data_IF_652512850391
#
_entry.id   IF_652512850391
#
_cell.length_a   1.000
_cell.length_b   1.000
_cell.length_c   1.000
_cell.angle_alpha   90.00
_cell.angle_beta   90.00
_cell.angle_gamma   90.00
#
_symmetry.space_group_name_H-M   'P 1'
#
loop_
_entity.id
_entity.type
_entity.pdbx_description
1 polymer ?
#
# COMPACT_ATOMS: atom_id res chain seq x y z
N UNK A 1 10.86 -18.74 15.04
CA UNK A 1 9.51 -17.46 14.61
C UNK A 1 10.23 -16.72 14.44
N UNK A 2 10.35 -16.01 12.62
CA UNK A 2 10.82 -15.13 12.07
C UNK A 2 9.59 -14.31 11.91
N UNK A 3 9.48 -13.18 12.79
CA UNK A 3 8.33 -12.05 12.49
C UNK A 3 8.76 -11.30 11.38
N UNK A 4 7.90 -11.89 10.41
CA UNK A 4 8.00 -10.73 9.22
C UNK A 4 8.33 -9.27 10.21
N UNK A 5 9.49 -8.49 9.66
CA UNK A 5 9.14 -7.20 10.35
C UNK A 5 8.34 -6.52 9.02
N UNK A 6 7.36 -6.42 8.64
CA UNK A 6 6.04 -5.86 7.86
C UNK A 6 6.08 -4.37 8.39
N UNK A 7 6.32 -3.40 7.86
CA UNK A 7 6.07 -2.16 8.34
C UNK A 7 4.86 -1.63 8.10
N UNK A 8 4.40 -1.69 9.33
CA UNK A 8 3.16 -1.05 9.80
C UNK A 8 2.68 0.34 9.98
N UNK A 9 1.57 0.95 9.21
CA UNK A 9 1.05 1.77 8.64
C UNK A 9 -0.50 2.38 9.50
N UNK A 10 -0.27 3.56 10.17
CA UNK A 10 -1.45 3.82 10.77
C UNK A 10 -2.06 4.86 9.92
N UNK A 11 -2.94 4.22 9.18
CA UNK A 11 -4.05 4.98 8.07
C UNK A 11 -5.62 5.44 8.64
N UNK A 12 -5.43 7.23 9.30
CA UNK A 12 -6.57 7.35 9.41
C UNK A 12 -7.87 7.43 8.08
N UNK A 13 -8.63 6.95 8.28
CA UNK A 13 -10.14 6.66 6.95
C UNK A 13 -10.68 8.48 7.21
N UNK A 14 -11.30 8.77 6.45
CA UNK A 14 -12.26 9.61 5.88
C UNK A 14 -13.03 10.07 7.20
N UNK A 15 -13.58 9.09 8.08
CA UNK A 15 -13.96 9.03 9.50
C UNK A 15 -13.32 9.33 10.59
N UNK A 16 -12.28 9.79 10.40
CA UNK A 16 -10.92 9.71 11.24
C UNK A 16 -10.47 8.76 12.63
N UNK A 17 -10.84 7.27 12.21
CA UNK A 17 -10.71 6.13 12.49
C UNK A 17 -9.47 5.52 12.05
N UNK A 18 -8.63 5.29 12.83
CA UNK A 18 -6.77 4.93 12.94
C UNK A 18 -7.23 2.99 12.13
N UNK A 19 -7.18 3.09 10.83
CA UNK A 19 -7.10 1.53 10.37
C UNK A 19 -5.38 0.80 10.30
N UNK A 20 -5.11 0.07 10.87
CA UNK A 20 -3.64 -0.69 10.87
C UNK A 20 -3.31 -1.32 9.47
N UNK A 21 -2.16 -1.05 8.73
CA UNK A 21 -1.94 -1.67 7.90
C UNK A 21 -0.77 -2.09 7.43
N UNK A 22 -0.46 -3.37 7.25
CA UNK A 22 0.99 -3.89 6.94
C UNK A 22 1.73 -3.29 5.68
N UNK A 23 2.41 -2.67 5.42
CA UNK A 23 3.18 -2.73 3.90
C UNK A 23 3.54 -4.04 3.38
N UNK A 24 3.16 -4.40 1.77
CA UNK A 24 3.32 -5.39 1.50
C UNK A 24 4.31 -4.38 0.46
N UNK A 25 4.36 -3.45 -0.24
CA UNK A 25 5.44 -3.20 -1.11
C UNK A 25 4.81 -1.61 -1.07
N UNK A 26 6.22 -1.31 -1.42
CA UNK A 26 5.99 0.21 -2.51
C UNK A 26 7.10 0.23 -3.45
N UNK A 27 6.71 1.45 -4.26
CA UNK A 27 7.64 1.77 -5.35
C UNK A 27 7.33 3.26 -5.87
N UNK A 28 7.87 3.95 -6.79
CA UNK A 28 8.41 5.52 -7.00
C UNK A 28 8.06 5.13 -8.91
N UNK A 29 6.95 5.46 -9.36
CA UNK A 29 7.04 5.60 -10.80
C UNK A 29 7.71 7.08 -10.88
N UNK A 30 8.95 6.82 -11.77
CA UNK A 30 9.92 8.16 -11.67
C UNK A 30 9.09 9.04 -13.25
N UNK A 31 8.22 8.53 -14.09
CA UNK A 31 7.83 8.94 -14.64
C UNK A 31 6.74 10.25 -14.63
N UNK A 32 6.20 9.86 -13.15
CA UNK A 32 5.03 10.61 -12.61
C UNK A 32 5.71 11.35 -11.41
N UNK A 33 7.04 11.20 -10.98
CA UNK A 33 7.58 11.19 -9.12
C UNK A 33 6.66 10.95 -8.19
N UNK A 34 5.53 10.04 -8.81
CA UNK A 34 4.53 9.25 -7.95
C UNK A 34 5.34 8.69 -6.97
N UNK A 35 4.56 8.48 -5.43
CA UNK A 35 4.76 7.07 -5.22
C UNK A 35 3.57 6.51 -4.61
N UNK A 36 4.19 5.03 -4.85
CA UNK A 36 2.72 4.17 -4.65
C UNK A 36 3.07 3.18 -3.06
N UNK A 37 2.16 2.64 -2.66
CA UNK A 37 2.15 1.89 -1.78
C UNK A 37 1.14 0.46 -1.59
N UNK A 38 1.13 -0.22 -1.80
CA UNK A 38 0.35 -1.44 -1.31
C UNK A 38 0.55 -1.77 -0.15
N UNK A 39 -0.32 -2.39 0.73
CA UNK A 39 -1.14 -2.55 2.09
C UNK A 39 -1.98 -3.36 2.19
N UNK A 40 -1.81 -4.10 3.27
CA UNK A 40 -3.12 -4.77 3.46
C UNK A 40 -3.16 -4.90 4.66
N UNK A 41 -4.50 -4.70 5.21
CA UNK A 41 -5.40 -4.53 6.88
C UNK A 41 -4.99 -5.64 7.47
N UNK A 42 -4.43 -4.84 8.66
CA UNK A 42 -3.74 -5.82 10.12
C UNK A 42 -5.24 -6.60 10.67
N UNK A 43 -5.21 -7.67 11.00
CA UNK A 43 -6.49 -8.61 11.22
C UNK A 43 -7.18 -9.53 10.06
N UNK A 44 -7.20 -9.05 8.78
CA UNK A 44 -8.05 -10.05 7.66
C UNK A 44 -7.20 -11.08 7.41
N UNK A 45 -5.32 -10.88 8.10
CA UNK A 45 -4.79 -12.25 7.76
C UNK A 45 -4.99 -13.32 8.76
N UNK A 46 -6.32 -13.64 9.34
CA UNK A 46 -7.01 -14.43 10.29
C UNK A 46 -7.89 -15.34 9.27
N UNK A 47 -8.55 -15.06 8.35
CA UNK A 47 -9.59 -15.64 8.14
C UNK A 47 -8.53 -16.95 6.98
N UNK A 48 -8.73 -17.74 6.82
CA UNK A 48 -7.84 -19.31 6.34
C UNK A 48 -8.51 -19.56 4.68
N UNK A 49 -9.50 -18.75 4.36
CA UNK A 49 -10.31 -19.12 3.50
C UNK A 49 -10.51 -17.91 2.53
N UNK A 50 -10.25 -16.87 3.17
CA UNK A 50 -10.78 -15.13 2.43
C UNK A 50 -9.64 -14.30 1.62
N UNK A 51 -10.11 -14.53 0.42
CA UNK A 51 -9.01 -13.77 -0.24
C UNK A 51 -8.37 -11.95 0.76
N UNK A 52 -7.22 -12.23 0.14
CA UNK A 52 -6.89 -11.14 1.24
C UNK A 52 -6.45 -10.04 0.17
N UNK A 53 -7.65 -9.02 0.85
CA UNK A 53 -7.32 -7.32 0.44
C UNK A 53 -6.61 -6.73 0.24
N UNK A 54 -6.04 -6.41 -0.85
CA UNK A 54 -4.98 -5.63 -1.05
C UNK A 54 -5.54 -4.45 -1.34
N UNK A 55 -4.80 -3.34 -0.33
CA UNK A 55 -5.13 -1.49 -0.76
C UNK A 55 -3.46 -1.10 -1.04
N UNK A 56 -3.84 0.04 -2.37
CA UNK A 56 -2.97 0.37 -2.84
C UNK A 56 -3.35 2.13 -2.60
N UNK A 57 -2.51 2.87 -2.11
CA UNK A 57 -2.70 4.27 -1.91
C UNK A 57 -1.18 4.98 -2.48
N UNK A 58 -1.28 5.77 -2.99
CA UNK A 58 -0.34 6.99 -3.38
C UNK A 58 -0.24 7.75 -2.43
N UNK A 59 0.99 8.27 -2.47
CA UNK A 59 1.57 9.27 -1.52
C UNK A 59 2.67 10.29 -2.14
N UNK A 60 2.00 11.70 -2.30
CA UNK A 60 2.51 12.62 -2.70
C UNK A 60 3.17 13.62 -1.14
N UNK A 61 5.11 13.94 -1.38
CA UNK A 61 5.23 14.69 -0.45
C UNK A 61 4.69 15.93 -0.91
N UNK A 62 4.19 16.92 -0.12
CA UNK A 62 3.91 18.25 -0.20
C UNK A 62 5.52 19.03 0.13
N UNK A 63 5.84 19.60 -0.88
CA UNK A 63 6.70 20.64 -0.13
C UNK A 63 6.59 21.40 0.84
N UNK A 64 5.84 21.62 1.53
CA UNK A 64 5.52 22.86 2.92
C UNK A 64 6.17 22.59 4.10
N UNK A 65 6.26 23.55 4.92
CA UNK A 65 7.21 23.59 5.81
C UNK A 65 7.06 22.54 6.83
N UNK A 66 5.60 21.95 7.08
CA UNK A 66 5.51 20.91 7.64
C UNK A 66 5.81 19.41 7.05
N UNK A 67 5.94 19.41 5.99
CA UNK A 67 6.18 18.12 5.35
C UNK A 67 5.02 16.83 5.40
N UNK A 68 4.13 17.79 5.06
CA UNK A 68 2.80 17.30 5.32
C UNK A 68 2.73 15.58 4.05
N UNK A 69 2.58 14.38 4.52
CA UNK A 69 2.76 13.65 3.64
C UNK A 69 1.04 13.09 3.07
N UNK A 70 0.19 13.68 1.63
CA UNK A 70 -1.22 13.44 1.64
C UNK A 70 -0.85 12.26 0.69
N UNK A 71 -1.51 11.08 1.35
CA UNK A 71 -2.09 10.04 0.94
C UNK A 71 -3.74 9.84 0.09
N UNK A 72 -3.41 9.31 -1.17
CA UNK A 72 -4.79 9.34 -1.85
C UNK A 72 -5.03 7.74 -2.38
N UNK A 73 -6.02 6.80 -2.22
CA UNK A 73 -6.46 5.80 -2.48
C UNK A 73 -6.68 5.57 -4.22
N UNK A 74 -6.06 4.39 -4.33
CA UNK A 74 -5.42 4.37 -5.89
C UNK A 74 -6.88 3.78 -6.55
N UNK A 75 -8.00 4.52 -7.23
CA UNK A 75 -8.96 4.04 -7.59
C UNK A 75 -8.83 4.04 -9.21
N UNK A 76 -7.84 4.26 -9.88
CA UNK A 76 -7.80 4.02 -10.98
C UNK A 76 -7.56 3.08 -11.87
N UNK A 77 -8.00 2.32 -12.84
CA UNK A 77 -7.95 0.91 -13.54
C UNK A 77 -6.20 0.99 -13.80
N UNK A 78 -5.44 2.30 -14.29
CA UNK A 78 -4.33 2.90 -14.83
C UNK A 78 -3.26 2.44 -14.11
N UNK A 79 -3.34 2.94 -12.90
CA UNK A 79 -2.37 2.79 -11.56
C UNK A 79 -2.70 0.91 -11.24
N UNK A 80 -3.64 0.55 -11.31
CA UNK A 80 -4.13 -0.67 -10.23
C UNK A 80 -3.16 -1.43 -11.26
N UNK A 81 -3.34 -1.60 -12.56
CA UNK A 81 -2.52 -2.05 -14.04
C UNK A 81 -1.49 -2.30 -13.53
N UNK A 82 -0.51 -1.14 -13.55
CA UNK A 82 0.81 -0.98 -13.13
C UNK A 82 1.15 -1.86 -11.49
N UNK A 83 0.16 -1.56 -10.30
CA UNK A 83 0.55 -2.21 -9.04
C UNK A 83 0.28 -3.80 -9.49
N UNK A 84 -0.60 -4.41 -10.48
CA UNK A 84 -1.07 -5.64 -10.67
C UNK A 84 0.56 -6.38 -11.44
N UNK A 85 0.55 -5.19 -12.63
CA UNK A 85 2.09 -5.89 -12.96
C UNK A 85 3.18 -5.80 -11.99
N UNK A 86 3.19 -5.07 -11.31
CA UNK A 86 4.74 -5.35 -10.30
C UNK A 86 4.59 -6.27 -9.18
N UNK A 87 3.45 -6.48 -8.75
CA UNK A 87 2.75 -7.53 -8.22
C UNK A 87 3.10 -8.80 -8.44
N UNK A 88 2.57 -9.14 -9.94
CA UNK A 88 2.50 -10.35 -10.86
C UNK A 88 4.37 -10.51 -10.92
N UNK A 89 5.13 -9.48 -10.94
CA UNK A 89 6.15 -9.90 -10.86
C UNK A 89 7.53 -10.04 -10.02
N UNK A 90 6.59 -9.20 -9.08
CA UNK A 90 7.51 -9.60 -7.60
C UNK A 90 7.15 -11.18 -6.97
N UNK A 91 5.83 -11.80 -6.97
CA UNK A 91 5.38 -12.77 -6.69
C UNK A 91 5.80 -13.97 -7.60
N UNK A 92 6.14 -13.63 -8.59
CA UNK A 92 6.76 -15.09 -9.59
C UNK A 92 8.17 -14.65 -9.64
N UNK A 93 8.94 -13.87 -8.82
CA UNK A 93 10.38 -13.67 -8.36
C UNK A 93 10.44 -14.77 -7.07
N UNK A 94 9.50 -15.25 -6.46
CA UNK A 94 9.11 -16.61 -5.08
C UNK A 94 8.66 -17.81 -5.64
N UNK A 95 9.17 -18.35 -7.09
CA UNK A 95 8.98 -19.64 -7.57
C UNK A 95 10.83 -20.21 -8.03
#
# INVERSE_FOLDING_TARGET
MAQEEKERFVIPDENGTEHLFDELFRFTVDETEKSYMVLVPVGEEEDEEEEVEVFAFRYEEQQNEDNDISFYPVETDEEWDMIEEMLNTFSEEEE
#
